data_IF_295420231906
#
_entry.id   IF_295420231906
#
_cell.length_a   1.000
_cell.length_b   1.000
_cell.length_c   1.000
_cell.angle_alpha   90.00
_cell.angle_beta   90.00
_cell.angle_gamma   90.00
#
_symmetry.space_group_name_H-M   'P 1'
#
loop_
_entity.id
_entity.type
_entity.pdbx_description
1 polymer ?
#
# COMPACT_ATOMS: atom_id res chain seq x y z
N UNK A 1 -16.80 -6.37 15.87
CA UNK A 1 -17.88 -5.45 15.07
C UNK A 1 -18.79 -5.19 14.58
N UNK A 2 -19.45 -6.62 15.15
CA UNK A 2 -21.49 -7.24 14.92
C UNK A 2 -21.97 -6.81 15.96
N UNK A 3 -21.04 -6.89 17.43
CA UNK A 3 -21.45 -6.25 18.64
C UNK A 3 -21.96 -4.64 18.50
N UNK A 4 -21.50 -3.72 17.54
CA UNK A 4 -21.47 -1.90 17.51
C UNK A 4 -22.75 -1.79 16.82
N UNK A 5 -22.91 -3.35 15.92
CA UNK A 5 -23.97 -3.06 14.83
C UNK A 5 -25.71 -2.92 15.88
N UNK A 6 -25.06 -4.54 16.49
CA UNK A 6 -26.79 -4.47 17.48
C UNK A 6 -27.17 -3.63 18.11
N UNK A 7 -25.93 -3.08 18.75
CA UNK A 7 -26.16 -1.80 19.83
C UNK A 7 -26.74 -0.87 18.96
N UNK A 8 -27.57 -0.85 18.03
CA UNK A 8 -27.58 0.60 16.70
C UNK A 8 -29.61 0.53 17.37
N UNK A 9 -29.89 -0.95 17.38
CA UNK A 9 -31.87 -1.54 17.09
C UNK A 9 -32.15 -0.84 15.50
N UNK A 10 -31.27 -0.91 14.56
CA UNK A 10 -31.49 -1.40 12.87
C UNK A 10 -31.83 -2.72 12.86
N UNK A 11 -32.78 -2.88 12.57
CA UNK A 11 -33.83 -4.51 11.52
C UNK A 11 -32.77 -4.20 10.41
N UNK A 12 -31.97 -4.20 10.13
CA UNK A 12 -31.38 -4.44 9.01
C UNK A 12 -30.17 -5.51 9.22
N UNK A 13 -29.55 -5.97 7.87
CA UNK A 13 -28.91 -7.01 7.99
C UNK A 13 -27.70 -7.24 8.35
N UNK A 14 -26.74 -7.70 8.79
CA UNK A 14 -25.51 -7.40 9.50
C UNK A 14 -24.82 -7.37 8.05
N UNK A 15 -24.24 -6.27 7.40
CA UNK A 15 -23.15 -5.93 6.89
C UNK A 15 -22.50 -6.99 6.05
N UNK A 16 -22.17 -7.75 5.00
CA UNK A 16 -21.26 -8.52 4.55
C UNK A 16 -19.93 -7.75 4.28
N UNK A 17 -18.65 -8.42 4.63
CA UNK A 17 -17.39 -7.64 4.31
C UNK A 17 -16.56 -8.61 3.12
N UNK A 18 -16.11 -7.80 2.62
CA UNK A 18 -15.66 -8.18 1.53
C UNK A 18 -13.71 -7.50 1.66
N UNK A 19 -12.17 -8.84 1.76
CA UNK A 19 -11.34 -8.18 2.29
C UNK A 19 -10.36 -8.25 0.74
N UNK A 20 -9.59 -7.36 0.44
CA UNK A 20 -8.85 -7.69 -0.39
C UNK A 20 -7.07 -7.89 0.25
N UNK A 21 -6.50 -8.82 -0.44
CA UNK A 21 -5.20 -8.76 0.39
C UNK A 21 -4.31 -8.36 -0.66
N UNK A 22 -3.54 -7.05 -1.15
CA UNK A 22 -2.58 -6.75 -2.37
C UNK A 22 -1.21 -6.73 -1.61
N UNK A 23 -0.50 -7.34 -2.73
CA UNK A 23 1.13 -7.46 -2.59
C UNK A 23 1.62 -7.62 -3.96
N UNK A 24 2.87 -7.76 -4.09
CA UNK A 24 3.45 -8.07 -5.27
C UNK A 24 3.17 -8.83 -5.91
N UNK A 25 2.86 -9.71 -7.03
CA UNK A 25 2.77 -10.26 -7.76
C UNK A 25 3.51 -11.70 -7.77
N UNK A 26 4.93 -11.83 -7.18
CA UNK A 26 5.75 -12.58 -6.64
C UNK A 26 5.71 -12.95 -5.01
N UNK A 27 4.65 -12.11 -4.32
CA UNK A 27 4.31 -12.63 -2.71
C UNK A 27 3.87 -13.95 -2.88
N UNK A 28 3.82 -15.01 -1.15
CA UNK A 28 3.37 -16.25 -1.49
C UNK A 28 2.07 -16.21 -0.61
N UNK A 29 0.81 -15.34 -1.72
CA UNK A 29 -0.29 -16.29 -1.53
C UNK A 29 -0.97 -17.34 -1.35
N UNK A 30 0.15 -18.30 -1.60
CA UNK A 30 -0.37 -19.21 -0.99
C UNK A 30 -0.29 -19.84 0.71
N UNK A 31 0.59 -19.18 0.86
CA UNK A 31 0.99 -19.26 2.39
C UNK A 31 0.08 -18.33 3.21
N UNK A 32 -0.67 -17.09 2.46
CA UNK A 32 -1.43 -16.28 3.47
C UNK A 32 -2.99 -16.91 3.05
N UNK A 33 -3.50 -18.13 1.97
CA UNK A 33 -4.69 -18.41 2.25
C UNK A 33 -4.60 -19.59 3.04
N UNK A 34 -3.79 -20.14 2.91
CA UNK A 34 -3.81 -21.26 3.74
C UNK A 34 -3.42 -20.95 5.22
N UNK A 35 -3.17 -19.89 6.20
CA UNK A 35 -2.86 -18.90 7.41
C UNK A 35 -4.29 -18.97 7.52
N UNK A 36 -4.89 -18.29 6.76
CA UNK A 36 -6.38 -17.46 7.00
C UNK A 36 -7.27 -18.33 8.12
N UNK A 37 -8.12 -17.86 9.15
CA UNK A 37 -8.81 -18.00 9.79
C UNK A 37 -10.66 -18.69 9.03
N UNK A 38 -10.55 -20.27 9.39
CA UNK A 38 -11.58 -20.77 8.98
C UNK A 38 -13.08 -20.58 9.66
N UNK A 39 -13.36 -19.93 10.17
CA UNK A 39 -14.44 -19.15 11.00
C UNK A 39 -14.85 -17.27 11.32
N UNK A 40 -14.23 -16.95 9.85
CA UNK A 40 -13.77 -15.78 9.49
C UNK A 40 -15.31 -15.02 8.79
N UNK A 41 -15.82 -14.15 9.26
CA UNK A 41 -16.69 -13.39 9.04
C UNK A 41 -17.02 -12.57 7.92
N UNK A 42 -15.71 -12.85 6.88
CA UNK A 42 -15.56 -11.76 5.89
C UNK A 42 -15.60 -13.07 4.72
N UNK A 43 -15.67 -12.48 3.62
CA UNK A 43 -14.91 -12.87 2.10
C UNK A 43 -13.62 -12.27 1.81
N UNK A 44 -12.43 -13.21 0.94
CA UNK A 44 -10.85 -12.90 1.01
C UNK A 44 -10.58 -12.91 -0.14
N UNK A 45 -10.23 -12.32 -0.94
CA UNK A 45 -9.83 -11.96 -2.77
C UNK A 45 -8.12 -11.68 -2.51
N UNK A 46 -7.14 -12.32 -3.07
CA UNK A 46 -5.70 -11.59 -3.25
C UNK A 46 -5.53 -10.75 -4.39
N UNK A 47 -5.01 -9.83 -4.57
CA UNK A 47 -4.84 -8.79 -5.46
C UNK A 47 -3.25 -8.90 -5.60
N UNK A 48 -2.60 -9.64 -6.69
CA UNK A 48 -1.51 -9.44 -7.09
C UNK A 48 -1.07 -7.92 -7.83
N UNK A 49 0.26 -7.41 -7.48
CA UNK A 49 0.30 -5.57 -8.69
C UNK A 49 0.83 -4.74 -7.64
N UNK A 50 1.28 -4.00 -7.72
CA UNK A 50 1.96 -2.93 -6.62
C UNK A 50 1.26 -1.88 -6.72
N UNK A 51 1.48 -1.59 -5.59
CA UNK A 51 0.35 -0.84 -5.39
C UNK A 51 0.10 1.23 -5.35
N UNK A 52 1.32 1.17 -6.32
CA UNK A 52 1.54 2.41 -6.92
C UNK A 52 1.11 2.80 -8.03
N UNK A 53 0.48 1.27 -8.48
CA UNK A 53 -0.62 1.52 -9.95
C UNK A 53 -1.92 1.18 -9.15
N UNK A 54 -2.49 1.46 -10.38
CA UNK A 54 -4.14 1.05 -9.99
C UNK A 54 -4.61 -0.45 -9.94
N UNK A 55 -5.47 -0.79 -8.70
CA UNK A 55 -5.76 -2.10 -8.98
C UNK A 55 -7.14 -2.44 -8.76
N UNK A 56 -8.17 -1.57 -8.42
CA UNK A 56 -9.25 -2.03 -8.53
C UNK A 56 -10.07 -0.92 -9.02
N UNK A 57 -11.39 -1.26 -8.99
CA UNK A 57 -12.70 -0.61 -10.47
C UNK A 57 -12.91 1.19 -9.65
N UNK A 58 -13.44 1.83 -10.20
CA UNK A 58 -13.63 3.47 -9.51
C UNK A 58 -14.42 3.41 -8.34
N UNK A 59 -14.53 3.70 -7.50
CA UNK A 59 -15.28 4.00 -6.76
C UNK A 59 -15.71 2.30 -5.54
N UNK A 60 -14.24 1.24 -5.34
CA UNK A 60 -15.12 0.09 -4.97
C UNK A 60 -14.39 -0.57 -3.87
N UNK A 61 -13.55 0.80 -3.10
CA UNK A 61 -12.91 0.53 -1.51
C UNK A 61 -13.68 1.27 -0.97
N UNK A 62 -13.58 0.92 0.20
CA UNK A 62 -14.82 2.02 1.31
C UNK A 62 -13.43 2.21 2.21
N UNK A 63 -12.70 1.36 2.17
CA UNK A 63 -11.35 1.24 3.78
C UNK A 63 -10.43 0.87 2.86
N UNK A 64 -8.81 1.54 3.15
CA UNK A 64 -7.79 1.43 2.36
C UNK A 64 -7.33 1.08 3.89
N UNK A 65 -6.15 0.28 4.34
CA UNK A 65 -5.20 0.00 4.92
C UNK A 65 -3.94 -0.16 4.39
N UNK A 66 -2.62 0.46 4.71
CA UNK A 66 -0.86 0.26 4.76
C UNK A 66 -0.44 0.35 5.56
N UNK A 67 0.35 -0.73 5.92
CA UNK A 67 1.17 -0.45 7.25
C UNK A 67 2.56 -1.13 6.81
N UNK A 68 3.66 -0.48 6.78
CA UNK A 68 5.33 -0.70 7.05
C UNK A 68 5.20 -0.78 5.22
N UNK A 69 4.47 -0.45 4.18
CA UNK A 69 4.70 -0.91 3.33
C UNK A 69 5.23 0.08 2.13
N UNK A 70 4.67 1.30 2.40
CA UNK A 70 4.84 2.86 1.45
C UNK A 70 6.34 3.23 1.49
N UNK A 71 7.24 2.62 2.43
CA UNK A 71 8.78 3.05 2.51
C UNK A 71 9.78 2.77 1.48
N UNK A 72 9.10 1.40 0.69
CA UNK A 72 9.65 0.72 -0.23
C UNK A 72 9.28 1.41 -1.80
N UNK A 73 10.64 2.18 -2.45
CA UNK A 73 10.21 2.24 -3.25
C UNK A 73 10.06 1.74 -4.74
N UNK A 74 9.63 1.97 -5.87
CA UNK A 74 9.08 1.74 -6.54
C UNK A 74 10.37 1.39 -7.30
N UNK A 75 11.55 1.58 -7.37
CA UNK A 75 12.72 1.25 -8.14
C UNK A 75 13.82 2.02 -6.97
N UNK A 76 15.04 1.74 -7.29
CA UNK A 76 15.93 2.47 -7.01
C UNK A 76 16.51 3.95 -8.23
N UNK A 77 16.36 5.18 -7.01
CA UNK A 77 16.93 6.73 -7.99
C UNK A 77 17.69 6.59 -8.67
N UNK A 78 17.59 6.65 -10.34
CA UNK A 78 18.67 6.49 -11.56
C UNK A 78 20.61 7.51 -11.04
N UNK A 79 19.87 8.68 -10.46
CA UNK A 79 21.05 9.51 -10.13
C UNK A 79 22.00 8.77 -8.91
N UNK A 80 21.49 7.74 -8.24
CA UNK A 80 22.46 7.22 -7.36
C UNK A 80 23.13 6.31 -7.60
N UNK A 81 22.71 5.47 -8.49
CA UNK A 81 23.38 4.31 -9.41
C UNK A 81 24.67 5.10 -10.52
N UNK A 82 24.07 6.18 -11.11
CA UNK A 82 25.25 6.74 -12.21
C UNK A 82 25.79 7.08 -11.56
N UNK A 83 27.27 6.85 -12.00
CA UNK A 83 28.77 7.27 -11.39
C UNK A 83 29.74 8.65 -12.11
N UNK A 84 28.32 9.53 -12.88
CA UNK A 84 28.64 10.77 -13.12
C UNK A 84 27.55 11.74 -12.60
N UNK A 85 27.10 11.60 -11.91
CA UNK A 85 25.63 12.00 -10.91
C UNK A 85 26.68 12.67 -10.23
N UNK A 86 26.31 13.88 -9.36
CA UNK A 86 26.77 14.33 -8.17
C UNK A 86 26.09 13.33 -6.91
N UNK A 87 24.85 13.00 -7.21
CA UNK A 87 23.89 11.63 -6.62
C UNK A 87 24.89 10.05 -6.15
N UNK A 88 25.65 10.18 -7.17
CA UNK A 88 26.66 8.82 -7.55
C UNK A 88 26.58 8.50 -5.75
N UNK A 89 26.08 6.95 -5.22
CA UNK A 89 26.22 6.92 -3.68
C UNK A 89 27.04 5.72 -3.85
N UNK A 90 28.38 5.83 -4.10
CA UNK A 90 29.29 5.39 -3.75
C UNK A 90 29.87 4.57 -2.76
N UNK A 91 29.69 3.08 -2.46
CA UNK A 91 30.41 2.47 -1.36
C UNK A 91 29.17 2.32 -0.35
N UNK A 92 27.71 2.59 -1.05
CA UNK A 92 26.95 3.03 0.60
C UNK A 92 25.72 1.95 -0.66
N UNK A 93 25.01 1.66 0.60
CA UNK A 93 23.72 0.92 0.10
C UNK A 93 22.40 1.73 0.27
N UNK A 94 22.36 2.64 0.62
CA UNK A 94 21.47 3.53 0.98
C UNK A 94 21.86 4.87 1.46
N UNK A 95 21.00 5.85 1.58
CA UNK A 95 20.97 7.14 2.22
C UNK A 95 21.64 7.88 3.61
N UNK A 96 21.75 6.75 4.38
CA UNK A 96 22.28 7.16 5.54
C UNK A 96 23.41 7.48 6.17
N UNK A 97 24.01 9.00 6.39
CA UNK A 97 24.75 9.48 6.35
C UNK A 97 25.48 9.74 4.77
N UNK A 98 24.85 10.19 3.91
CA UNK A 98 24.77 10.19 2.67
C UNK A 98 24.81 12.13 2.08
N UNK A 99 25.29 12.09 1.62
CA UNK A 99 25.46 13.62 0.73
C UNK A 99 23.78 14.20 0.65
N UNK A 100 23.84 15.55 0.46
CA UNK A 100 22.67 16.07 0.12
C UNK A 100 22.02 15.62 -1.13
N UNK A 101 22.76 15.35 -2.14
CA UNK A 101 22.51 14.89 -3.41
C UNK A 101 21.81 13.54 -3.42
N UNK A 102 22.31 12.47 -3.04
CA UNK A 102 22.13 11.40 -2.22
C UNK A 102 20.58 11.40 -1.67
N UNK A 103 20.59 11.72 -0.96
CA UNK A 103 19.25 11.68 0.12
C UNK A 103 17.95 13.07 -0.86
N UNK A 104 18.67 14.21 -1.51
CA UNK A 104 17.46 14.36 -2.44
C UNK A 104 16.94 13.33 -3.68
N UNK A 105 17.91 12.96 -4.29
CA UNK A 105 17.45 11.60 -5.03
C UNK A 105 16.43 10.66 -4.71
N UNK A 106 16.66 10.26 -3.40
CA UNK A 106 15.35 9.25 -2.87
C UNK A 106 14.60 9.30 -2.29
N UNK A 107 14.72 11.03 -1.75
CA UNK A 107 13.40 11.83 -1.70
C UNK A 107 12.16 12.35 -2.68
N UNK A 108 13.23 12.36 -3.52
CA UNK A 108 12.31 12.61 -5.19
C UNK A 108 11.89 11.95 -5.38
N UNK A 109 12.07 10.21 -5.29
CA UNK A 109 12.16 9.13 -6.33
C UNK A 109 10.86 8.46 -5.14
N UNK A 110 10.77 8.66 -3.59
CA UNK A 110 9.57 8.38 -2.68
C UNK A 110 8.51 9.82 -3.07
N UNK A 111 8.56 11.22 -3.20
CA UNK A 111 7.18 11.76 -3.52
C UNK A 111 6.45 11.41 -4.52
N UNK A 112 7.42 11.54 -6.09
CA UNK A 112 6.77 10.55 -6.55
C UNK A 112 6.09 9.14 -6.84
N UNK A 113 6.82 8.21 -5.92
CA UNK A 113 6.14 7.03 -6.02
C UNK A 113 4.66 7.26 -4.87
N UNK A 114 5.06 8.44 -3.97
CA UNK A 114 3.65 8.27 -2.86
C UNK A 114 2.19 9.43 -4.06
N UNK A 115 2.98 9.99 -4.54
CA UNK A 115 1.91 10.85 -5.17
C UNK A 115 1.42 9.83 -6.33
N UNK A 116 1.98 8.74 -7.02
CA UNK A 116 1.44 7.60 -7.85
C UNK A 116 0.23 6.88 -7.06
N UNK A 117 0.81 6.33 -6.08
CA UNK A 117 -0.32 5.63 -4.27
C UNK A 117 -1.47 6.56 -4.23
N UNK A 118 -1.33 8.07 -3.95
CA UNK A 118 -2.43 8.43 -3.83
C UNK A 118 -3.62 8.59 -4.64
N UNK A 119 -3.15 8.83 -5.96
CA UNK A 119 -3.71 9.01 -7.24
C UNK A 119 -4.83 8.19 -7.48
N UNK A 120 -3.64 6.78 -7.46
CA UNK A 120 -4.16 5.71 -7.65
C UNK A 120 -5.25 5.42 -6.64
N UNK A 121 -5.24 5.40 -5.47
CA UNK A 121 -6.27 5.42 -4.21
C UNK A 121 -7.08 6.72 -4.04
N UNK A 122 -7.21 7.39 -4.79
CA UNK A 122 -8.24 8.12 -4.83
C UNK A 122 -9.12 8.10 -6.21
N UNK A 123 -9.18 7.30 -7.39
CA UNK A 123 -9.70 6.65 -7.88
C UNK A 123 -10.72 5.42 -7.25
N UNK A 124 -10.11 4.90 -6.38
CA UNK A 124 -10.53 3.43 -6.31
C UNK A 124 -11.45 3.69 -5.04
N UNK A 125 -11.16 4.61 -4.14
CA UNK A 125 -11.77 4.63 -2.53
C UNK A 125 -13.29 5.63 -3.13
N UNK A 126 -13.93 5.11 -2.47
CA UNK A 126 -15.48 5.86 -2.42
C UNK A 126 -15.53 6.85 -1.95
N UNK A 127 -16.66 8.48 -2.42
CA UNK A 127 -16.53 9.48 -1.46
C UNK A 127 -16.89 9.31 -0.30
N UNK A 128 -16.22 9.55 0.97
CA UNK A 128 -16.47 9.81 2.24
C UNK A 128 -15.60 8.30 2.78
N UNK A 129 -14.89 7.52 1.71
CA UNK A 129 -14.19 6.52 2.31
C UNK A 129 -12.99 6.46 2.83
N UNK A 130 -12.01 5.92 3.66
CA UNK A 130 -10.73 6.14 4.90
C UNK A 130 -9.66 5.38 4.21
N UNK A 131 -8.80 5.92 4.34
CA UNK A 131 -7.31 5.32 3.95
C UNK A 131 -6.76 5.50 5.71
N UNK A 132 -6.00 4.48 6.12
CA UNK A 132 -4.99 4.59 7.35
C UNK A 132 -3.86 3.76 6.59
N UNK A 133 -2.79 5.07 6.63
CA UNK A 133 -1.29 4.36 6.53
C UNK A 133 -0.38 4.52 7.65
N UNK A 134 0.44 3.86 7.73
CA UNK A 134 1.77 3.91 8.35
C UNK A 134 2.68 3.40 8.07
N UNK A 135 3.66 4.55 8.08
CA UNK A 135 5.29 4.31 7.72
C UNK A 135 6.10 4.38 8.66
N UNK A 136 7.50 3.88 8.79
CA UNK A 136 8.66 3.75 9.65
C UNK A 136 8.51 5.33 10.17
#
# INVERSE_FOLDING_TARGET
>A
MEFKYQSQGLNSPTPQFQVFFNDHSSNDFNTLFRSLPIDKQYYVAGVPGSFYSRLFPHASLHFVHSSFALHWLSKVPKEVVDRSSPAWNKGRIHYSNAGEEVTKAYSTQYAKDVDCFLHARAQEVVCGGLMVVIVP
#
